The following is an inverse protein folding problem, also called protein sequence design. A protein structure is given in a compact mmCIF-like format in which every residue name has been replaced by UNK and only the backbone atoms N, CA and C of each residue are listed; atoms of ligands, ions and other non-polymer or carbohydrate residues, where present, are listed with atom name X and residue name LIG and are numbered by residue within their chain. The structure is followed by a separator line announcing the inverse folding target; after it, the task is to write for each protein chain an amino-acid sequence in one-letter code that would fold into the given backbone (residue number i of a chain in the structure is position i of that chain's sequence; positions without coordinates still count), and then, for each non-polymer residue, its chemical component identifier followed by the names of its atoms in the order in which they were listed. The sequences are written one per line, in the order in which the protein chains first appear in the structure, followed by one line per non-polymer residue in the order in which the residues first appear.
data_IF_753692502603
#
_entry.id   IF_753692502603
#
_cell.length_a   1.000
_cell.length_b   1.000
_cell.length_c   1.000
_cell.angle_alpha   90.00
_cell.angle_beta   90.00
_cell.angle_gamma   90.00
#
_symmetry.space_group_name_H-M   'P 1'
#
loop_
_entity.id
_entity.type
_entity.pdbx_description
1 polymer ?
#
# COMPACT_ATOMS: atom_id res chain seq x y z
N UNK A 1 -7.68 24.44 -12.15
CA UNK A 1 -7.11 23.90 -13.34
C UNK A 1 -6.23 22.64 -13.33
N UNK A 2 -5.26 23.40 -12.42
CA UNK A 2 -3.53 22.42 -11.94
C UNK A 2 -3.88 21.00 -11.31
N UNK A 3 -5.15 21.02 -10.39
CA UNK A 3 -5.34 19.57 -9.77
C UNK A 3 -5.75 18.82 -10.57
N UNK A 4 -6.42 18.58 -11.93
CA UNK A 4 -6.83 17.57 -12.82
C UNK A 4 -5.40 17.74 -13.84
N UNK A 5 -4.71 18.78 -14.18
CA UNK A 5 -3.17 18.27 -14.36
C UNK A 5 -2.11 17.42 -13.85
N UNK A 6 -2.10 17.39 -12.78
CA UNK A 6 -1.50 16.86 -11.82
C UNK A 6 -1.82 15.54 -11.81
N UNK A 7 -3.25 15.10 -11.74
CA UNK A 7 -3.62 14.40 -12.05
C UNK A 7 -3.07 13.34 -12.93
N UNK A 8 -3.85 13.86 -14.29
CA UNK A 8 -3.36 13.77 -15.81
C UNK A 8 -1.85 13.24 -15.22
N UNK A 9 -0.95 14.03 -15.36
CA UNK A 9 0.70 14.36 -15.19
C UNK A 9 1.08 12.75 -14.32
N UNK A 10 0.53 12.52 -13.09
CA UNK A 10 0.92 11.10 -12.49
C UNK A 10 0.27 9.78 -13.60
N UNK A 11 -1.08 9.67 -13.96
CA UNK A 11 -1.75 8.91 -14.97
C UNK A 11 -1.06 8.75 -16.22
N UNK A 12 -0.67 9.82 -16.65
CA UNK A 12 0.32 9.74 -18.32
C UNK A 12 1.83 9.14 -17.47
N UNK A 13 2.20 9.59 -16.73
CA UNK A 13 3.80 9.36 -15.90
C UNK A 13 3.96 7.80 -15.53
N UNK A 14 2.89 6.96 -15.24
CA UNK A 14 2.64 5.43 -15.14
C UNK A 14 1.77 5.14 -16.46
N UNK A 15 1.44 5.34 -17.21
CA UNK A 15 1.53 4.86 -18.67
C UNK A 15 2.61 4.53 -19.63
N UNK A 16 3.52 5.82 -19.58
CA UNK A 16 4.67 5.44 -19.65
C UNK A 16 5.55 4.57 -18.72
N UNK A 17 5.14 4.00 -18.12
CA UNK A 17 5.83 2.84 -16.80
C UNK A 17 5.60 1.56 -17.48
N UNK A 18 4.13 1.95 -17.39
CA UNK A 18 3.83 0.00 -17.74
C UNK A 18 3.73 -0.36 -19.59
N UNK A 19 4.19 0.71 -20.68
CA UNK A 19 4.89 0.00 -21.71
C UNK A 19 6.24 -0.31 -21.73
N UNK A 20 7.11 0.11 -20.53
CA UNK A 20 8.55 -0.02 -20.62
C UNK A 20 8.48 -1.62 -19.45
N UNK A 21 7.35 -1.75 -18.62
CA UNK A 21 7.15 -3.55 -17.66
C UNK A 21 6.99 -4.55 -18.97
N UNK A 22 6.63 -4.11 -19.78
CA UNK A 22 5.97 -5.02 -21.19
C UNK A 22 7.20 -5.17 -22.18
N UNK A 23 8.18 -4.80 -21.86
CA UNK A 23 9.29 -4.65 -22.37
C UNK A 23 9.96 -6.49 -22.69
N UNK A 24 10.46 -6.42 -21.63
CA UNK A 24 10.90 -7.63 -21.04
C UNK A 24 10.15 -8.54 -19.74
N UNK A 25 8.89 -8.89 -19.39
CA UNK A 25 8.75 -9.39 -18.72
C UNK A 25 7.32 -10.43 -19.30
N UNK A 26 6.76 -11.95 -18.51
CA UNK A 26 6.12 -12.46 -18.66
C UNK A 26 4.58 -11.81 -18.60
N UNK A 27 3.13 -11.63 -19.08
CA UNK A 27 2.52 -11.42 -19.02
C UNK A 27 1.70 -11.23 -17.57
N UNK A 28 1.96 -12.55 -16.87
CA UNK A 28 2.02 -11.76 -15.00
C UNK A 28 2.72 -11.19 -14.50
N UNK A 29 4.18 -11.21 -14.31
CA UNK A 29 4.56 -9.62 -14.25
C UNK A 29 3.91 -9.01 -14.75
N UNK A 30 4.59 -8.21 -16.23
CA UNK A 30 4.18 -7.17 -16.32
C UNK A 30 2.35 -6.38 -15.78
N UNK A 31 1.10 -7.96 -15.66
CA UNK A 31 0.12 -7.56 -14.82
C UNK A 31 0.59 -6.64 -13.39
N UNK A 32 1.07 -7.71 -13.01
CA UNK A 32 1.57 -7.10 -11.86
C UNK A 32 2.43 -5.60 -11.44
N UNK A 33 3.05 -5.79 -12.12
CA UNK A 33 3.93 -4.46 -12.34
C UNK A 33 2.52 -3.27 -12.22
N UNK A 34 2.05 -3.20 -13.53
CA UNK A 34 0.77 -2.28 -13.27
C UNK A 34 0.25 -2.02 -12.30
N UNK A 35 -0.57 -3.11 -11.76
CA UNK A 35 -1.02 -3.22 -10.52
C UNK A 35 -0.61 -2.40 -9.62
N UNK A 36 0.57 -2.76 -9.02
CA UNK A 36 1.59 -1.99 -8.43
C UNK A 36 1.62 -0.52 -7.98
N UNK A 37 1.57 0.50 -9.53
CA UNK A 37 0.93 1.54 -9.45
C UNK A 37 -0.37 2.12 -9.59
N UNK A 38 -1.37 0.96 -9.91
CA UNK A 38 -2.85 1.57 -10.42
C UNK A 38 -3.46 1.41 -9.19
N UNK A 39 -2.82 0.83 -8.23
CA UNK A 39 -3.72 1.25 -6.31
C UNK A 39 -3.37 2.52 -5.87
N UNK A 40 -2.56 2.03 -5.40
CA UNK A 40 -1.96 3.64 -4.70
C UNK A 40 -2.16 4.99 -5.44
N UNK A 41 -2.65 5.10 -7.05
CA UNK A 41 -3.20 5.97 -7.70
C UNK A 41 -4.67 6.16 -7.20
N UNK A 42 -5.44 5.06 -7.28
CA UNK A 42 -6.55 4.59 -7.09
C UNK A 42 -7.04 5.34 -5.44
N UNK A 43 -5.77 4.70 -5.03
CA UNK A 43 -6.01 5.41 -3.16
C UNK A 43 -5.99 7.23 -3.24
N UNK A 44 -5.25 7.56 -4.19
CA UNK A 44 -5.20 9.19 -3.97
C UNK A 44 -6.17 9.63 -4.65
N UNK A 45 -6.59 8.73 -5.65
CA UNK A 45 -7.80 9.11 -6.80
C UNK A 45 -8.93 9.03 -6.07
N UNK A 46 -9.42 8.41 -5.39
CA UNK A 46 -10.46 8.16 -4.63
C UNK A 46 -10.51 9.82 -3.07
N UNK A 47 -9.43 9.78 -2.71
CA UNK A 47 -8.99 10.68 -1.98
C UNK A 47 -9.67 11.95 -2.45
N UNK A 48 -9.06 12.45 -3.62
CA UNK A 48 -9.39 13.94 -4.43
C UNK A 48 -10.58 13.82 -5.01
N UNK A 49 -11.56 12.72 -5.55
CA UNK A 49 -12.93 12.51 -5.71
C UNK A 49 -13.74 12.88 -4.41
N UNK A 50 -13.76 12.61 -2.90
CA UNK A 50 -14.09 12.43 -2.15
C UNK A 50 -13.76 14.06 -1.46
N UNK A 51 -13.35 15.11 -2.43
CA UNK A 51 -12.60 15.86 -1.87
C UNK A 51 -12.19 16.37 -0.38
N UNK A 52 -11.26 14.96 -0.23
CA UNK A 52 -10.93 14.56 1.21
C UNK A 52 -9.95 15.15 1.20
N UNK A 53 -9.35 16.32 1.43
CA UNK A 53 -7.68 16.58 1.12
C UNK A 53 -7.39 16.60 2.68
N UNK A 54 -7.58 15.88 3.69
CA UNK A 54 -6.79 15.54 4.69
C UNK A 54 -6.53 14.04 4.08
N UNK A 55 -7.08 12.88 3.76
CA UNK A 55 -6.49 11.56 2.88
C UNK A 55 -5.56 12.14 2.04
N UNK A 56 -5.89 12.98 1.33
CA UNK A 56 -4.67 13.50 0.45
C UNK A 56 -2.90 14.01 1.03
N UNK A 57 -3.48 14.15 1.83
CA UNK A 57 -2.18 14.41 2.80
C UNK A 57 -1.68 13.20 3.67
N UNK A 58 -2.90 12.46 3.92
CA UNK A 58 -2.19 11.17 4.98
C UNK A 58 -1.78 10.00 3.99
N UNK A 59 -2.76 9.90 2.81
CA UNK A 59 -1.96 9.26 1.53
C UNK A 59 -0.92 9.59 1.28
N UNK A 60 -0.20 10.26 1.41
CA UNK A 60 1.19 11.31 0.69
C UNK A 60 1.86 11.03 1.88
N UNK A 61 1.52 11.01 3.11
CA UNK A 61 2.61 10.58 4.27
C UNK A 61 2.65 8.84 4.23
N UNK A 62 1.78 8.54 4.50
CA UNK A 62 1.92 6.69 4.50
C UNK A 62 2.46 6.13 3.52
N UNK A 63 2.36 6.93 2.18
CA UNK A 63 3.44 6.22 0.93
C UNK A 63 4.45 6.79 0.95
N UNK A 64 5.49 7.64 1.38
CA UNK A 64 6.47 8.28 1.80
C UNK A 64 6.74 7.32 2.82
N UNK A 65 6.45 7.24 3.74
CA UNK A 65 7.06 6.55 5.13
C UNK A 65 7.22 5.02 4.68
N UNK A 66 6.00 4.29 4.17
CA UNK A 66 6.01 3.25 3.54
C UNK A 66 7.04 3.02 2.63
N UNK A 67 7.71 3.91 1.44
CA UNK A 67 8.67 3.61 0.55
C UNK A 67 10.03 4.26 1.45
N UNK A 68 10.28 4.88 2.78
CA UNK A 68 11.18 5.01 2.89
C UNK A 68 12.08 4.42 4.16
N UNK A 69 10.79 3.35 4.78
CA UNK A 69 11.13 2.26 5.10
C UNK A 69 11.43 0.84 4.64
N UNK A 70 10.64 0.80 3.70
CA UNK A 70 10.93 -0.23 2.75
C UNK A 70 12.18 -0.30 2.12
N UNK A 71 12.55 1.28 1.57
CA UNK A 71 13.54 1.18 0.88
C UNK A 71 15.37 1.12 1.86
N UNK A 72 15.11 1.48 3.85
CA UNK A 72 15.71 1.81 4.51
C UNK A 72 16.04 -0.41 4.50
N UNK A 73 14.76 -0.81 4.83
CA UNK A 73 15.19 -2.03 5.37
C UNK A 73 15.51 -3.14 4.10
N UNK A 74 15.72 -2.53 2.91
CA UNK A 74 15.88 -3.26 1.43
C UNK A 74 17.75 -3.20 1.92
N UNK A 75 17.95 -2.02 1.58
CA UNK A 75 19.50 -1.71 1.77
C UNK A 75 19.93 -2.22 3.13
N UNK A 76 19.73 -2.14 4.07
CA UNK A 76 19.67 -2.98 5.36
C UNK A 76 20.12 -4.20 5.98
N UNK A 77 19.56 -4.72 5.01
CA UNK A 77 19.40 -6.81 4.74
C UNK A 77 19.89 -7.17 3.29
N UNK A 78 20.12 -6.39 2.79
CA UNK A 78 20.70 -6.54 0.96
C UNK A 78 22.10 -8.01 1.46
N UNK A 79 22.66 -7.53 2.54
CA UNK A 79 24.02 -8.22 2.33
C UNK A 79 24.02 -9.37 3.76
N UNK A 80 22.40 -9.99 3.71
CA UNK A 80 22.81 -10.98 4.74
C UNK A 80 21.37 -12.04 4.05
N UNK A 81 21.15 -13.23 4.22
CA UNK A 81 20.34 -14.41 4.00
C UNK A 81 18.86 -13.87 3.91
N UNK A 82 18.46 -12.61 4.09
CA UNK A 82 17.13 -12.61 3.68
C UNK A 82 17.45 -11.41 2.53
N UNK A 83 18.55 -10.96 1.75
CA UNK A 83 18.97 -10.00 0.88
C UNK A 83 18.64 -11.01 -0.65
N UNK A 84 18.91 -11.91 -0.35
CA UNK A 84 18.98 -12.58 -1.86
C UNK A 84 17.83 -13.35 -2.01
N UNK A 85 17.09 -13.34 -3.87
CA UNK A 85 15.91 -13.69 -3.92
C UNK A 85 15.98 -15.26 -4.46
N UNK A 86 14.99 -16.59 -5.07
CA UNK A 86 14.64 -17.40 -5.13
C UNK A 86 15.59 -17.79 -6.64
N UNK A 87 15.45 -16.41 -7.60
CA UNK A 87 16.20 -16.13 -8.41
C UNK A 87 17.60 -15.97 -8.45
N UNK A 88 18.27 -15.73 -7.21
CA UNK A 88 19.53 -15.59 -7.22
C UNK A 88 20.00 -13.87 -7.47
N UNK A 89 18.87 -13.17 -7.58
CA UNK A 89 19.14 -11.44 -7.57
C UNK A 89 19.26 -10.58 -6.08
N UNK A 90 19.36 -9.68 -6.00
CA UNK A 90 19.68 -9.22 -4.83
C UNK A 90 18.34 -8.30 -4.34
N UNK A 91 18.34 -8.06 -3.09
CA UNK A 91 16.91 -6.66 -2.89
C UNK A 91 16.09 -7.78 -2.53
N UNK A 92 15.70 -8.91 -1.86
CA UNK A 92 14.97 -9.44 -1.76
C UNK A 92 13.64 -9.34 -1.10
N UNK A 93 14.38 -8.87 0.81
CA UNK A 93 14.02 -8.34 1.90
C UNK A 93 13.72 -7.21 1.98
N UNK A 94 12.22 -6.57 2.15
CA UNK A 94 10.95 -6.89 2.47
C UNK A 94 10.90 -6.33 0.37
N UNK A 95 9.84 -7.03 -0.09
CA UNK A 95 9.37 -6.91 -1.32
C UNK A 95 9.15 -5.66 -1.59
N UNK A 96 9.40 -4.81 -2.35
CA UNK A 96 9.39 -3.47 -2.69
C UNK A 96 7.79 -3.13 -3.55
N UNK A 97 7.49 -4.29 -4.39
CA UNK A 97 6.17 -4.45 -5.33
C UNK A 97 5.27 -4.64 -4.08
N UNK A 98 5.19 -5.51 -3.05
CA UNK A 98 4.16 -5.99 -2.14
C UNK A 98 4.00 -4.72 -0.90
N UNK A 99 5.41 -3.91 -0.78
CA UNK A 99 5.11 -2.69 0.07
C UNK A 99 4.49 -1.53 -0.58
N UNK A 100 4.58 -0.88 -1.63
CA UNK A 100 3.80 0.23 -2.67
C UNK A 100 2.57 0.10 -2.78
N UNK A 101 2.27 -1.34 -2.97
CA UNK A 101 0.63 -1.67 -3.51
C UNK A 101 0.06 -1.86 -2.04
N UNK A 102 0.38 -2.37 -1.55
CA UNK A 102 -0.11 -2.52 0.10
C UNK A 102 -0.43 -1.66 0.84
N UNK A 103 0.98 0.21 0.32
CA UNK A 103 0.46 1.47 1.06
C UNK A 103 -0.32 2.25 0.63
N UNK A 104 -1.17 1.65 -0.77
CA UNK A 104 -2.37 1.83 -1.12
C UNK A 104 -3.39 1.17 -1.08
N UNK A 105 -3.79 0.39 -0.57
CA UNK A 105 -4.78 -0.69 -0.35
C UNK A 105 -4.89 -0.65 1.21
N UNK A 106 -3.96 -0.54 2.00
CA UNK A 106 -4.17 -0.16 3.47
C UNK A 106 -4.98 1.36 3.47
N UNK A 107 -3.64 2.06 3.39
CA UNK A 107 -4.75 3.10 2.74
C UNK A 107 -6.08 3.41 2.86
N UNK A 108 -6.93 2.65 1.15
CA UNK A 108 -8.12 2.33 1.11
C UNK A 108 -9.29 2.15 2.52
N UNK A 109 -8.35 1.01 2.45
CA UNK A 109 -8.95 0.16 3.71
C UNK A 109 -9.21 0.99 4.77
N UNK A 110 -8.42 1.54 5.57
CA UNK A 110 -8.09 2.14 7.05
C UNK A 110 -9.11 3.52 6.54
N UNK A 111 -8.92 4.47 5.57
CA UNK A 111 -9.40 5.49 5.64
C UNK A 111 -10.88 5.47 4.97
N UNK A 112 -11.25 4.75 4.02
CA UNK A 112 -12.66 4.48 3.45
C UNK A 112 -13.28 3.40 3.43
N UNK A 113 -13.09 2.34 4.77
CA UNK A 113 -13.58 1.31 5.03
C UNK A 113 -13.27 0.19 4.06
N UNK A 114 -13.86 -0.83 4.13
CA UNK A 114 -14.01 -2.92 3.87
C UNK A 114 -14.01 -2.35 2.37
N UNK A 115 -15.40 -1.85 1.39
CA UNK A 115 -15.37 -1.59 0.54
C UNK A 115 -14.57 -1.10 -0.81
N UNK A 116 -13.61 -0.25 0.33
CA UNK A 116 -12.87 0.11 -0.75
C UNK A 116 -11.13 -0.81 -0.47
N UNK A 117 -11.15 -1.38 0.27
CA UNK A 117 -9.84 -1.87 1.28
C UNK A 117 -10.18 -3.37 0.94
N UNK A 118 -11.27 -4.02 0.91
CA UNK A 118 -11.02 -5.82 0.08
C UNK A 118 -10.55 -5.61 -1.48
N UNK A 119 -11.41 -4.88 -2.53
CA UNK A 119 -10.73 -5.24 -3.55
C UNK A 119 -9.40 -4.95 -3.91
N UNK A 120 -8.89 -3.93 -3.31
CA UNK A 120 -7.19 -3.64 -3.14
C UNK A 120 -6.31 -4.59 -2.45
N UNK A 121 -6.81 -4.97 -1.19
CA UNK A 121 -6.13 -6.06 -0.81
C UNK A 121 -5.99 -7.63 -1.14
N UNK A 122 -7.38 -7.67 -1.92
CA UNK A 122 -7.55 -8.67 -3.64
C UNK A 122 -6.31 -8.55 -4.90
N UNK A 123 -6.33 -7.24 -5.00
CA UNK A 123 -5.77 -6.85 -5.80
C UNK A 123 -3.78 -7.16 -5.24
N UNK A 124 -3.58 -6.45 -4.01
CA UNK A 124 -2.57 -6.90 -3.64
C UNK A 124 -1.85 -8.54 -3.49
N UNK A 125 -2.73 -8.99 -3.04
CA UNK A 125 -2.56 -10.86 -2.63
C UNK A 125 -2.25 -11.08 -4.25
N UNK A 126 -2.71 -11.04 -5.27
CA UNK A 126 -2.65 -11.22 -6.53
C UNK A 126 -1.28 -10.95 -6.95
N UNK A 127 -0.80 -9.79 -6.49
CA UNK A 127 0.66 -9.28 -7.04
C UNK A 127 1.67 -10.09 -5.71
N UNK A 128 1.73 -10.28 -4.63
CA UNK A 128 2.72 -10.82 -3.92
C UNK A 128 2.72 -12.61 -3.96
N UNK A 129 1.25 -12.98 -4.75
CA UNK A 129 1.27 -14.49 -5.17
C UNK A 129 1.93 -14.40 -6.14
N UNK A 130 2.19 -13.98 -7.07
CA UNK A 130 3.05 -13.58 -8.36
C UNK A 130 4.39 -13.38 -8.03
N UNK A 131 4.53 -12.43 -7.38
CA UNK A 131 5.80 -12.50 -7.01
C UNK A 131 6.91 -13.51 -6.35
N UNK A 132 5.99 -14.81 -5.73
CA UNK A 132 6.52 -15.69 -5.06
C UNK A 132 6.20 -16.84 -6.20
N UNK A 133 5.30 -16.99 -7.14
CA UNK A 133 5.39 -17.37 -8.32
C UNK A 133 6.52 -17.63 -9.32
N UNK A 134 7.11 -16.44 -9.64
CA UNK A 134 7.92 -16.03 -10.75
C UNK A 134 9.19 -15.93 -9.72
N UNK A 135 9.33 -16.68 -8.72
CA UNK A 135 10.64 -16.77 -8.23
C UNK A 135 11.40 -15.62 -7.73
N UNK A 136 10.46 -13.71 -7.77
CA UNK A 136 11.24 -13.02 -7.73
C UNK A 136 11.10 -12.58 -5.68
N UNK A 137 10.30 -13.18 -5.16
CA UNK A 137 10.35 -12.78 -3.95
C UNK A 137 10.30 -14.53 -3.23
N UNK A 138 10.69 -14.61 -1.83
CA UNK A 138 10.19 -15.53 -0.87
C UNK A 138 9.10 -15.10 -0.43
N UNK A 139 8.31 -16.10 0.07
CA UNK A 139 6.68 -15.78 0.71
C UNK A 139 7.30 -14.86 2.22
N UNK A 140 8.37 -14.85 2.76
CA UNK A 140 8.45 -13.83 4.06
C UNK A 140 8.72 -12.59 4.10
N UNK A 141 9.25 -12.49 2.34
CA UNK A 141 9.64 -11.09 1.95
C UNK A 141 8.57 -10.37 1.54
N UNK A 142 7.19 -10.74 0.59
CA UNK A 142 5.69 -10.59 0.56
C UNK A 142 4.82 -10.20 1.76
N UNK A 143 4.82 -11.48 2.97
CA UNK A 143 4.04 -11.12 4.22
C UNK A 143 4.98 -9.71 5.04
N UNK A 144 5.85 -9.87 4.91
CA UNK A 144 7.03 -8.50 5.85
C UNK A 144 6.69 -7.21 5.32
N UNK A 145 6.32 -7.29 4.03
CA UNK A 145 6.44 -5.90 3.12
C UNK A 145 4.73 -5.41 3.52
N UNK A 146 3.93 -6.66 3.25
CA UNK A 146 2.82 -6.44 3.78
C UNK A 146 2.43 -5.86 4.93
N UNK A 147 3.26 -6.08 6.16
CA UNK A 147 2.95 -6.33 7.45
C UNK A 147 3.56 -5.04 8.07
N UNK A 148 4.44 -4.59 7.28
CA UNK A 148 4.79 -3.28 7.43
C UNK A 148 4.25 -2.19 6.81
N UNK A 149 3.35 -2.08 5.35
CA UNK A 149 2.72 -1.71 4.96
C UNK A 149 1.23 -0.78 5.54
N UNK A 150 0.59 -2.34 6.54
CA UNK A 150 -0.74 -1.86 7.06
C UNK A 150 -0.06 -1.05 8.41
N UNK A 151 0.72 -1.53 9.46
CA UNK A 151 1.64 -0.89 10.06
C UNK A 151 1.70 0.30 10.14
N UNK A 152 2.81 0.70 9.54
CA UNK A 152 2.70 2.54 9.00
C UNK A 152 1.31 3.08 8.92
N UNK A 153 -0.15 2.13 8.08
CA UNK A 153 -1.33 2.97 7.82
C UNK A 153 -2.17 3.16 9.36
N UNK A 154 -1.96 1.91 9.97
CA UNK A 154 -2.07 1.90 11.28
C UNK A 154 -1.62 3.11 12.28
N UNK A 155 -0.71 4.07 11.73
CA UNK A 155 0.12 4.68 12.38
C UNK A 155 0.04 6.10 11.69
N UNK A 156 -0.73 6.21 10.57
CA UNK A 156 -0.38 7.51 9.38
C UNK A 156 -1.91 7.75 9.08
N UNK A 157 -2.59 6.81 8.65
CA UNK A 157 -3.98 7.01 7.91
C UNK A 157 -5.13 6.77 9.33
N UNK A 158 -6.48 8.10 9.38
CA UNK A 158 -7.47 7.89 10.13
C UNK A 158 -8.76 7.42 9.48
N UNK A 159 -9.73 6.61 9.70
CA UNK A 159 -10.80 6.43 9.02
C UNK A 159 -11.87 7.77 9.15
N UNK A 160 -12.21 7.57 7.62
CA UNK A 160 -13.17 8.87 7.53
C UNK A 160 -14.48 7.78 7.92
N UNK A 161 -15.44 9.06 8.48
CA UNK A 161 -16.73 9.16 9.01
C UNK A 161 -16.67 7.78 9.78
N UNK A 162 -15.77 7.42 10.59
CA UNK A 162 -15.80 5.97 11.29
C UNK A 162 -16.61 6.30 12.79
N UNK A 163 -17.22 5.57 13.05
CA UNK A 163 -18.06 5.18 14.35
C UNK A 163 -17.41 4.32 15.21
N UNK A 164 -16.83 4.60 16.89
CA UNK A 164 -16.36 3.79 17.73
C UNK A 164 -17.38 3.58 18.52
N UNK A 165 -17.28 2.38 18.81
CA UNK A 165 -18.22 1.90 20.67
C UNK A 165 -17.03 1.21 21.15
N UNK A 166 -16.62 1.88 22.48
CA UNK A 166 -15.73 1.24 23.30
C UNK A 166 -15.95 1.07 24.48
N UNK A 167 -16.25 -0.49 25.01
CA UNK A 167 -16.65 -0.65 26.70
C UNK A 167 -15.60 -0.16 27.65
N UNK A 168 -15.86 1.22 28.50
CA UNK A 168 -15.05 1.45 29.37
C UNK A 168 -15.10 1.21 31.06
N UNK A 169 -13.90 0.79 31.50
CA UNK A 169 -14.04 0.25 32.53
C UNK A 169 -13.59 1.43 33.28
N UNK A 170 -14.30 2.24 34.40
CA UNK A 170 -13.26 2.82 35.64
C UNK A 170 -13.35 2.06 36.78
N UNK A 171 -12.91 3.43 37.93
CA UNK A 171 -13.03 2.94 39.52
C UNK A 171 -14.34 2.57 40.18
N UNK A 172 -15.33 3.13 39.58
CA UNK A 172 -16.79 3.63 40.22
C UNK A 172 -17.85 3.09 39.00
N UNK A 173 -17.42 2.77 37.51
CA UNK A 173 -18.43 2.36 36.55
C UNK A 173 -18.03 1.54 34.79
N UNK A 174 -19.35 0.50 34.72
CA UNK A 174 -18.79 0.05 33.56
C UNK A 174 -19.83 0.98 32.63
N UNK A 175 -19.29 1.57 31.00
CA UNK A 175 -19.77 2.11 30.24
C UNK A 175 -19.33 1.91 28.68
N UNK A 176 -20.36 2.70 28.19
CA UNK A 176 -19.74 2.85 26.37
C UNK A 176 -19.35 4.22 26.30
N UNK A 177 -18.25 3.96 25.26
CA UNK A 177 -17.34 5.64 24.62
C UNK A 177 -17.89 5.59 23.16
N UNK A 178 -19.10 6.51 23.01
CA UNK A 178 -18.92 6.34 21.28
C UNK A 178 -18.19 7.90 21.00
N UNK A 179 -17.07 7.30 19.98
CA UNK A 179 -16.54 8.70 19.21
C UNK A 179 -16.81 8.28 17.78
N UNK A 180 -16.86 9.43 16.69
CA UNK A 180 -17.41 9.52 15.34
C UNK A 180 -16.54 10.75 15.31
N UNK A 181 -15.18 10.20 13.83
CA UNK A 181 -14.73 10.72 13.32
C UNK A 181 -16.03 11.68 11.94
N UNK A 182 -15.61 13.30 12.30
CA UNK A 182 -16.87 13.67 11.06
C UNK A 182 -15.92 14.11 10.03
#
# INVERSE_FOLDING_TARGET
MLRYMLVCLMVVGLGLNASAAMAGNGPRTASTDILTGVVPLTALAVAYFKDDTEGEKEWLRNTVVNQVLTSALRLGFNETSLGERPNGNDYGFPSGHVSFIMSGATFLGERYGWKWGTPAYLASAYVAAVRVDEDKHHWRDVIAAGALAYGVALLTVTPQHATYLAPVIGPDFIGLRWQRSF
#
